data_IF_274004970177
#
_entry.id   IF_274004970177
#
_cell.length_a   1.000
_cell.length_b   1.000
_cell.length_c   1.000
_cell.angle_alpha   90.00
_cell.angle_beta   90.00
_cell.angle_gamma   90.00
#
_symmetry.space_group_name_H-M   'P 1'
#
loop_
_entity.id
_entity.type
_entity.pdbx_description
1 polymer ?
#
# COMPACT_ATOMS: atom_id res chain seq x y z
N UNK A 1 -6.03 11.90 -13.25
CA UNK A 1 -5.24 12.15 -11.97
C UNK A 1 -4.57 10.87 -11.58
N UNK A 2 -3.31 10.86 -11.22
CA UNK A 2 -2.68 10.24 -10.85
C UNK A 2 -1.87 10.49 -9.35
N UNK A 3 -1.95 8.95 -8.53
CA UNK A 3 -1.01 9.31 -7.22
C UNK A 3 0.42 8.14 -7.25
N UNK A 4 1.37 8.14 -6.47
CA UNK A 4 2.36 7.40 -6.82
C UNK A 4 2.76 7.00 -4.70
N UNK A 5 2.37 5.33 -4.10
CA UNK A 5 2.87 5.95 -3.07
C UNK A 5 4.11 4.69 -2.82
N UNK A 6 5.00 5.40 -2.08
CA UNK A 6 6.17 4.41 -2.20
C UNK A 6 6.32 3.77 -0.60
N UNK A 7 6.49 3.02 -0.17
CA UNK A 7 6.47 2.24 0.99
C UNK A 7 8.01 1.29 1.33
N UNK A 8 8.85 1.92 1.76
CA UNK A 8 10.47 1.26 2.43
C UNK A 8 9.95 0.26 3.34
N UNK A 9 10.09 -1.14 3.02
CA UNK A 9 9.59 -2.16 3.85
C UNK A 9 10.22 -2.79 4.24
N UNK A 10 11.02 -4.00 4.69
CA UNK A 10 11.89 -4.90 4.55
C UNK A 10 10.61 -6.27 4.02
N UNK A 11 9.80 -5.98 4.66
CA UNK A 11 8.87 -7.32 4.39
C UNK A 11 7.64 -6.97 3.38
N UNK A 12 8.24 -6.07 2.34
CA UNK A 12 7.23 -5.62 1.55
C UNK A 12 6.06 -6.46 0.41
N UNK A 13 7.16 -7.80 0.22
CA UNK A 13 6.22 -8.59 -0.09
C UNK A 13 5.01 -9.26 0.65
N UNK A 14 5.24 -9.47 1.87
CA UNK A 14 3.86 -10.06 2.68
C UNK A 14 3.27 -8.55 2.99
N UNK A 15 3.11 -7.30 2.62
CA UNK A 15 2.47 -6.44 2.66
C UNK A 15 1.54 -6.15 1.62
N UNK A 16 2.26 -6.59 0.40
CA UNK A 16 1.94 -6.86 -0.93
C UNK A 16 0.77 -7.43 -0.82
N UNK A 17 1.37 -8.70 -0.41
CA UNK A 17 0.23 -10.30 -0.87
C UNK A 17 -0.96 -9.82 0.40
N UNK A 18 -0.98 -8.79 1.44
CA UNK A 18 -1.92 -8.21 2.42
C UNK A 18 -3.52 -7.26 1.36
N UNK A 19 -2.18 -6.48 0.64
CA UNK A 19 -2.90 -5.56 0.10
C UNK A 19 -3.70 -5.78 -1.57
N UNK A 20 -2.44 -6.78 -1.81
CA UNK A 20 -3.20 -7.53 -3.27
C UNK A 20 -4.84 -8.06 -3.67
N UNK A 21 -5.73 -7.58 -2.73
CA UNK A 21 -6.82 -7.75 -2.90
C UNK A 21 -7.46 -6.73 -4.04
N UNK A 22 -6.78 -5.61 -3.40
CA UNK A 22 -6.86 -3.70 -4.16
C UNK A 22 -6.63 -4.00 -4.87
N UNK A 23 -5.54 -4.83 -5.46
CA UNK A 23 -4.96 -4.65 -7.14
C UNK A 23 -6.19 -4.92 -8.58
N UNK A 24 -6.39 -3.60 -8.87
CA UNK A 24 -7.63 -3.08 -10.14
C UNK A 24 -7.17 -2.76 -11.16
N UNK A 25 -7.79 -2.19 -12.16
CA UNK A 25 -7.45 -2.05 -13.27
C UNK A 25 -6.91 -0.27 -12.76
N UNK A 26 -7.79 -0.07 -11.57
CA UNK A 26 -6.86 1.51 -11.22
C UNK A 26 -6.05 1.33 -9.97
N UNK A 27 -5.54 0.52 -9.62
CA UNK A 27 -4.54 0.21 -8.50
C UNK A 27 -3.27 -0.54 -8.66
N UNK A 28 -2.64 -0.40 -9.70
CA UNK A 28 -1.05 -0.96 -9.41
C UNK A 28 -0.10 -1.14 -8.65
N UNK A 29 0.11 -2.38 -8.50
CA UNK A 29 1.47 -2.52 -7.20
C UNK A 29 2.14 -2.99 -7.45
N UNK A 30 3.35 -2.91 -7.15
CA UNK A 30 4.81 -3.43 -7.34
C UNK A 30 5.46 -3.57 -5.97
N UNK A 31 6.10 -5.04 -6.12
CA UNK A 31 7.25 -5.11 -4.64
C UNK A 31 8.70 -4.87 -5.87
N UNK A 32 9.65 -3.80 -5.08
CA UNK A 32 10.85 -4.16 -5.56
C UNK A 32 12.18 -4.17 -4.51
N UNK A 33 12.56 -5.19 -4.07
CA UNK A 33 13.27 -6.19 -2.89
C UNK A 33 12.35 -5.28 -1.56
N UNK A 34 13.25 -4.11 -0.87
CA UNK A 34 12.45 -3.58 -0.08
C UNK A 34 11.24 -2.56 0.17
N UNK A 35 10.90 -1.92 -1.33
CA UNK A 35 10.00 -1.01 -1.51
C UNK A 35 8.32 -1.74 -2.11
N UNK A 36 7.32 -1.51 -1.26
CA UNK A 36 6.29 -1.66 -2.15
C UNK A 36 5.61 -0.13 -3.13
N UNK A 37 5.58 -0.38 -4.10
CA UNK A 37 4.99 1.09 -5.03
C UNK A 37 3.43 0.48 -5.28
N UNK A 38 2.83 1.85 -5.04
CA UNK A 38 1.39 2.10 -4.78
C UNK A 38 1.18 2.74 -6.04
N UNK A 39 0.49 2.74 -7.16
CA UNK A 39 0.56 3.42 -7.90
C UNK A 39 -1.35 3.43 -8.13
N UNK A 40 -1.49 4.11 -8.34
CA UNK A 40 -3.41 4.62 -8.21
C UNK A 40 -3.50 5.93 -9.35
N UNK A 41 -4.58 5.05 -10.14
CA UNK A 41 -4.52 5.70 -11.46
C UNK A 41 -6.37 5.92 -11.44
N UNK A 42 -6.49 7.27 -12.45
CA UNK A 42 -8.25 7.48 -12.29
C UNK A 42 -8.52 8.04 -11.36
N UNK A 43 -8.11 8.56 -10.46
CA UNK A 43 -8.56 9.23 -9.45
C UNK A 43 -10.10 10.44 -9.25
N UNK A 44 -11.16 10.08 -8.88
CA UNK A 44 -11.62 11.04 -8.69
C UNK A 44 -11.28 12.21 -7.47
N UNK A 45 -11.81 13.47 -7.17
CA UNK A 45 -10.87 13.96 -6.35
C UNK A 45 -11.16 13.95 -4.84
N UNK A 46 -12.52 13.07 -4.71
CA UNK A 46 -12.96 13.21 -3.42
C UNK A 46 -12.25 11.89 -2.80
N UNK A 47 -11.46 11.03 -3.86
CA UNK A 47 -10.92 9.78 -3.55
C UNK A 47 -9.15 9.85 -3.12
N UNK A 48 -8.65 11.35 -3.33
CA UNK A 48 -7.53 11.59 -3.81
C UNK A 48 -7.04 11.15 -2.21
N UNK A 49 -7.39 11.54 -1.28
CA UNK A 49 -7.55 11.63 0.05
C UNK A 49 -7.65 10.54 0.79
N UNK A 50 -9.21 9.95 0.68
CA UNK A 50 -8.87 8.51 1.23
C UNK A 50 -8.46 7.18 0.88
N UNK A 51 -8.23 7.19 -0.05
CA UNK A 51 -7.28 5.76 -0.79
C UNK A 51 -6.03 5.85 -0.11
N UNK A 52 -5.28 6.95 -0.09
CA UNK A 52 -3.95 7.11 0.64
C UNK A 52 -3.72 6.90 2.13
N UNK A 53 -4.70 7.70 2.39
CA UNK A 53 -5.02 7.69 4.21
C UNK A 53 -4.99 6.00 4.65
N UNK A 54 -6.32 5.28 3.48
CA UNK A 54 -6.52 3.87 3.92
C UNK A 54 -5.16 2.96 3.93
N UNK A 55 -4.30 3.37 2.85
CA UNK A 55 -3.01 2.62 1.96
C UNK A 55 -1.90 2.82 3.75
N UNK A 56 -1.92 3.85 4.09
CA UNK A 56 -1.23 4.56 5.04
C UNK A 56 -1.64 3.64 6.32
N UNK A 57 -3.26 3.48 6.71
CA UNK A 57 -3.58 3.09 7.64
C UNK A 57 -3.33 0.89 7.84
N UNK A 58 -2.98 0.79 6.71
CA UNK A 58 -3.19 -0.55 6.73
C UNK A 58 -1.43 -0.32 6.52
N UNK A 59 -0.71 -0.11 6.78
CA UNK A 59 0.64 -0.22 6.67
C UNK A 59 1.23 -0.05 8.30
N UNK A 60 0.59 0.69 8.81
CA UNK A 60 0.67 1.27 10.69
C UNK A 60 0.06 -0.59 10.80
N UNK A 61 -0.99 -0.72 10.50
CA UNK A 61 -1.83 -1.73 11.03
C UNK A 61 -0.79 -3.22 11.05
N UNK A 62 -0.13 -3.22 9.85
CA UNK A 62 0.85 -4.26 9.47
C UNK A 62 2.51 -4.19 10.40
N UNK A 63 3.00 -3.01 10.29
CA UNK A 63 3.54 -2.58 11.31
C UNK A 63 3.67 -3.18 12.52
N UNK A 64 2.32 -2.54 13.14
CA UNK A 64 2.03 -3.35 14.73
C UNK A 64 2.00 -4.69 14.87
N UNK A 65 1.40 -5.30 13.82
CA UNK A 65 1.28 -7.09 13.95
C UNK A 65 2.61 -7.05 13.74
N UNK A 66 2.97 -6.94 12.81
CA UNK A 66 4.44 -7.57 12.29
C UNK A 66 5.63 -7.09 13.08
N UNK A 67 5.91 -6.41 13.65
CA UNK A 67 7.14 -5.70 14.69
C UNK A 67 6.56 -5.84 16.41
N UNK A 68 5.42 -5.47 16.46
CA UNK A 68 5.06 -5.44 17.99
C UNK A 68 4.54 -6.75 18.70
N UNK A 69 3.67 -7.66 17.66
CA UNK A 69 3.56 -8.82 17.93
C UNK A 69 4.30 -9.97 18.21
N UNK A 70 5.61 -9.54 17.69
CA UNK A 70 6.54 -10.86 17.27
C UNK A 70 5.92 -12.14 16.99
N UNK A 71 5.52 -12.43 15.53
CA UNK A 71 4.23 -13.51 15.05
C UNK A 71 5.96 -13.68 13.72
#
# INVERSE_FOLDING_TARGET
>A
MEIELEIDEENSSILYNILKPDNDQNIDMTVNKKKLNIKIKNLELKSIYSLPDDFLRNYEVFYKIYYNLKI
#
